data_IF_876712773476
#
_entry.id   IF_876712773476
#
_cell.length_a   1.000
_cell.length_b   1.000
_cell.length_c   1.000
_cell.angle_alpha   90.00
_cell.angle_beta   90.00
_cell.angle_gamma   90.00
#
_symmetry.space_group_name_H-M   'P 1'
#
loop_
_entity.id
_entity.type
_entity.pdbx_description
1 polymer ?
#
# COMPACT_ATOMS: atom_id res chain seq x y z
N UNK A 1 11.50 -11.15 -43.92
CA UNK A 1 10.81 -10.76 -43.32
C UNK A 1 11.48 -9.62 -42.60
N UNK A 2 11.05 -8.22 -42.61
CA UNK A 2 12.21 -6.91 -42.42
C UNK A 2 12.89 -7.58 -41.05
N UNK A 3 13.98 -7.11 -40.54
CA UNK A 3 14.71 -7.30 -39.47
C UNK A 3 14.44 -5.72 -39.06
N UNK A 4 13.68 -4.79 -39.13
CA UNK A 4 13.18 -3.60 -38.52
C UNK A 4 12.41 -3.37 -37.48
N UNK A 5 11.54 -4.34 -37.37
CA UNK A 5 10.12 -4.45 -36.36
C UNK A 5 10.87 -4.50 -35.39
N UNK A 6 10.87 -3.84 -34.15
CA UNK A 6 10.88 -3.35 -32.33
C UNK A 6 10.83 -5.10 -32.15
N UNK A 7 11.47 -6.12 -31.82
CA UNK A 7 11.04 -7.04 -31.19
C UNK A 7 10.25 -6.74 -29.78
N UNK A 8 9.10 -6.91 -29.46
CA UNK A 8 8.35 -6.80 -28.20
C UNK A 8 9.00 -7.07 -26.82
N UNK A 9 9.33 -6.16 -25.88
CA UNK A 9 10.05 -6.81 -24.83
C UNK A 9 9.52 -8.00 -24.09
N UNK A 10 10.12 -8.83 -24.27
CA UNK A 10 9.30 -9.95 -23.53
C UNK A 10 8.65 -9.91 -22.36
N UNK A 11 8.61 -8.90 -21.34
CA UNK A 11 7.56 -9.06 -20.21
C UNK A 11 6.33 -8.87 -20.78
N UNK A 12 5.53 -9.18 -19.92
CA UNK A 12 3.88 -8.87 -19.64
C UNK A 12 3.31 -8.54 -18.05
N UNK A 13 2.85 -7.05 -18.45
CA UNK A 13 2.44 -6.97 -17.41
C UNK A 13 0.73 -6.77 -17.17
N UNK A 14 0.75 -7.65 -15.60
CA UNK A 14 -0.27 -7.64 -15.76
C UNK A 14 -0.62 -6.46 -14.48
N UNK A 15 -1.78 -5.71 -14.78
CA UNK A 15 -2.12 -4.52 -14.13
C UNK A 15 -3.12 -5.34 -12.87
N UNK A 16 -2.56 -4.10 -11.76
CA UNK A 16 -3.74 -4.88 -10.37
C UNK A 16 -5.28 -4.75 -10.89
N UNK A 17 -6.35 -5.54 -10.11
CA UNK A 17 -7.25 -5.26 -9.84
C UNK A 17 -8.19 -4.02 -9.46
N UNK A 18 -9.20 -3.56 -9.95
CA UNK A 18 -10.07 -1.94 -9.22
C UNK A 18 -10.36 -2.60 -7.98
N UNK A 19 -9.95 -1.77 -6.84
CA UNK A 19 -10.87 -1.80 -5.79
C UNK A 19 -12.25 -1.97 -5.79
N UNK A 20 -13.04 -2.66 -5.49
CA UNK A 20 -13.86 -2.91 -5.76
C UNK A 20 -15.37 -3.52 -4.24
N UNK A 21 -15.88 -2.46 -3.34
CA UNK A 21 -15.93 -2.65 -2.33
C UNK A 21 -17.52 -3.30 -2.09
N UNK A 22 -17.43 -4.67 -1.44
CA UNK A 22 -18.63 -5.30 -1.48
C UNK A 22 -19.21 -4.85 -0.26
N UNK A 23 -20.97 -4.62 -0.20
CA UNK A 23 -21.45 -3.65 0.96
C UNK A 23 -21.27 -4.46 2.28
N UNK A 24 -20.32 -5.23 2.88
CA UNK A 24 -20.15 -5.68 4.20
C UNK A 24 -19.39 -4.73 4.91
N UNK A 25 -19.27 -5.09 6.01
CA UNK A 25 -18.84 -4.14 7.40
C UNK A 25 -17.09 -4.13 7.17
N UNK A 26 -16.52 -5.45 6.81
CA UNK A 26 -15.14 -5.65 6.60
C UNK A 26 -15.00 -5.75 4.87
N UNK A 27 -15.70 -5.01 4.15
CA UNK A 27 -15.76 -5.44 2.70
C UNK A 27 -13.82 -4.42 1.85
N UNK A 28 -13.94 -2.94 2.80
CA UNK A 28 -12.29 -2.45 2.46
C UNK A 28 -11.32 -3.43 3.34
N UNK A 29 -11.51 -3.74 4.58
CA UNK A 29 -10.22 -4.41 4.71
C UNK A 29 -9.89 -5.11 4.09
N UNK A 30 -11.08 -6.20 3.27
CA UNK A 30 -10.44 -7.50 2.61
C UNK A 30 -9.74 -6.59 1.02
N UNK A 31 -10.42 -6.15 0.71
CA UNK A 31 -9.63 -5.22 -0.61
C UNK A 31 -8.22 -4.54 -0.30
N UNK A 32 -8.58 -4.08 0.90
CA UNK A 32 -7.29 -2.74 1.14
C UNK A 32 -6.08 -4.38 1.42
N UNK A 33 -6.37 -5.21 1.71
CA UNK A 33 -5.49 -6.35 1.87
C UNK A 33 -4.93 -7.38 0.12
N UNK A 34 -6.00 -7.54 -0.34
CA UNK A 34 -6.39 -7.85 -1.89
C UNK A 34 -5.08 -7.39 -2.59
N UNK A 35 -5.67 -5.84 -2.59
CA UNK A 35 -4.48 -4.39 -3.22
C UNK A 35 -3.14 -4.67 -2.67
N UNK A 36 -2.78 -4.72 -1.28
CA UNK A 36 -1.67 -5.18 -0.63
C UNK A 36 -0.47 -5.70 -1.56
N UNK A 37 -1.60 -7.08 -1.57
CA UNK A 37 -0.92 -8.04 -1.94
C UNK A 37 -1.10 -7.90 -3.49
N UNK A 38 -1.74 -7.72 -4.71
CA UNK A 38 -1.62 -7.64 -5.55
C UNK A 38 -0.30 -7.06 -6.24
N UNK A 39 -0.33 -5.52 -5.55
CA UNK A 39 0.79 -4.75 -5.71
C UNK A 39 2.20 -5.39 -5.24
N UNK A 40 2.59 -6.15 -4.12
CA UNK A 40 3.41 -6.80 -3.84
C UNK A 40 4.43 -7.68 -5.31
N UNK A 41 3.15 -8.58 -5.51
CA UNK A 41 3.17 -9.33 -6.63
C UNK A 41 3.37 -8.72 -7.86
N UNK A 42 3.00 -7.73 -7.85
CA UNK A 42 3.28 -6.83 -9.44
C UNK A 42 4.84 -6.36 -9.43
N UNK A 43 5.77 -6.14 -8.21
CA UNK A 43 6.98 -5.72 -8.45
C UNK A 43 7.60 -7.37 -8.36
N UNK A 44 7.65 -7.92 -8.00
CA UNK A 44 8.04 -9.50 -7.90
C UNK A 44 7.99 -10.06 -9.79
N UNK A 45 6.90 -10.45 -10.31
CA UNK A 45 6.84 -10.36 -11.53
C UNK A 45 7.46 -9.43 -12.18
N UNK A 46 7.57 -8.15 -11.90
CA UNK A 46 8.40 -7.18 -12.50
C UNK A 46 9.92 -8.03 -12.73
N UNK A 47 10.27 -7.86 -12.01
CA UNK A 47 11.94 -8.12 -11.48
C UNK A 47 12.24 -9.46 -11.84
N UNK A 48 11.36 -10.30 -11.44
CA UNK A 48 11.30 -11.64 -12.39
C UNK A 48 11.32 -12.17 -13.86
N UNK A 49 10.45 -11.21 -14.13
CA UNK A 49 10.89 -11.44 -15.50
C UNK A 49 11.88 -10.61 -16.22
N UNK A 50 12.44 -9.31 -15.80
CA UNK A 50 13.72 -9.04 -16.05
C UNK A 50 14.76 -9.94 -15.94
N UNK A 51 14.76 -10.49 -14.68
CA UNK A 51 15.70 -11.60 -14.69
C UNK A 51 16.18 -12.66 -15.33
N UNK A 52 15.16 -13.39 -15.71
CA UNK A 52 14.61 -14.98 -16.60
C UNK A 52 14.99 -14.21 -17.91
N UNK A 53 15.35 -12.99 -18.47
CA UNK A 53 15.92 -12.33 -19.69
C UNK A 53 17.68 -11.85 -19.67
N UNK A 54 17.82 -11.27 -17.62
CA UNK A 54 19.11 -10.51 -17.69
C UNK A 54 18.87 -11.37 -16.34
N UNK A 55 20.00 -12.28 -16.36
CA UNK A 55 20.27 -13.21 -15.10
C UNK A 55 20.99 -11.84 -13.93
N UNK A 56 20.83 -11.87 -12.70
CA UNK A 56 21.56 -11.33 -11.72
C UNK A 56 23.00 -10.96 -12.12
N UNK A 57 24.03 -9.74 -11.62
CA UNK A 57 25.14 -9.62 -11.80
C UNK A 57 24.87 -9.16 -13.57
N UNK A 58 24.37 -9.54 -14.46
CA UNK A 58 24.23 -8.75 -15.72
C UNK A 58 24.09 -7.38 -15.89
N UNK A 59 24.55 -6.34 -17.10
CA UNK A 59 25.04 -5.01 -17.19
C UNK A 59 24.09 -5.12 -18.68
N UNK A 60 23.37 -3.83 -18.25
CA UNK A 60 22.56 -3.93 -19.59
C UNK A 60 21.94 -2.13 -19.65
N UNK A 61 22.09 -1.58 -20.32
CA UNK A 61 21.44 0.11 -20.97
C UNK A 61 20.79 0.19 -21.78
N UNK A 62 19.82 -0.34 -22.01
CA UNK A 62 18.47 -0.10 -23.22
C UNK A 62 17.90 0.91 -23.51
N UNK A 63 17.37 1.05 -24.25
CA UNK A 63 16.19 2.46 -24.94
C UNK A 63 15.39 1.39 -26.07
N UNK A 64 14.17 1.35 -25.47
CA UNK A 64 13.36 0.77 -26.89
C UNK A 64 11.83 1.72 -26.84
N UNK A 65 12.16 2.48 -28.22
CA UNK A 65 10.53 2.73 -28.41
C UNK A 65 9.17 2.25 -28.74
N UNK A 66 8.43 2.41 -28.59
CA UNK A 66 7.04 2.12 -29.22
C UNK A 66 6.93 0.65 -29.13
N UNK A 67 7.00 0.28 -27.33
CA UNK A 67 6.70 -0.69 -26.66
C UNK A 67 4.94 -0.46 -26.26
N UNK A 68 4.14 -1.57 -26.64
CA UNK A 68 3.15 -1.50 -26.78
C UNK A 68 2.67 -1.80 -25.45
N UNK A 69 1.85 -1.56 -24.44
CA UNK A 69 1.16 -2.12 -22.95
C UNK A 69 -0.39 -1.46 -23.16
N UNK A 70 -1.05 -2.55 -23.05
CA UNK A 70 -2.56 -1.80 -22.83
C UNK A 70 -3.17 -1.17 -23.72
N UNK A 71 -2.90 -1.05 -24.99
CA UNK A 71 -3.40 -0.14 -25.86
C UNK A 71 -2.86 0.93 -26.45
N UNK A 72 -1.83 1.58 -25.17
CA UNK A 72 -0.90 2.54 -25.14
C UNK A 72 0.57 2.48 -25.81
N UNK A 73 1.55 3.03 -25.91
CA UNK A 73 2.92 3.08 -26.38
C UNK A 73 3.95 3.83 -25.41
N UNK A 74 4.74 3.33 -25.65
CA UNK A 74 5.80 3.66 -24.81
C UNK A 74 7.25 3.68 -25.07
N UNK A 75 7.84 4.65 -24.26
CA UNK A 75 9.44 4.17 -24.19
C UNK A 75 9.94 3.73 -23.27
N UNK A 76 10.72 2.24 -23.23
CA UNK A 76 10.96 1.59 -22.52
C UNK A 76 12.76 1.83 -22.00
N UNK A 77 13.09 1.96 -20.82
CA UNK A 77 14.32 2.08 -20.25
C UNK A 77 14.46 1.10 -19.51
N UNK A 78 15.70 0.49 -19.83
CA UNK A 78 16.33 -0.29 -19.02
C UNK A 78 17.98 -0.21 -18.15
N UNK A 79 18.10 0.33 -16.92
CA UNK A 79 19.98 0.02 -16.59
C UNK A 79 19.82 -1.22 -15.82
N UNK A 80 21.12 -2.26 -15.83
CA UNK A 80 21.27 -3.07 -15.13
C UNK A 80 22.64 -3.10 -14.95
N UNK A 81 22.83 -2.64 -13.47
CA UNK A 81 24.76 -3.09 -12.74
C UNK A 81 25.22 -1.96 -13.99
N UNK A 82 25.10 -1.23 -14.70
CA UNK A 82 25.34 -0.21 -15.64
C UNK A 82 25.58 1.62 -14.85
N UNK A 83 25.64 1.80 -13.40
CA UNK A 83 25.88 2.70 -12.94
C UNK A 83 25.17 2.91 -12.25
N UNK A 84 25.00 3.62 -10.56
CA UNK A 84 23.66 3.76 -9.88
C UNK A 84 22.82 4.84 -10.09
N UNK A 85 21.29 4.55 -9.45
CA UNK A 85 20.29 5.27 -9.76
C UNK A 85 19.96 5.91 -8.42
N UNK A 86 19.66 7.20 -7.85
CA UNK A 86 19.10 7.45 -6.31
C UNK A 86 17.51 7.57 -7.03
N UNK A 87 16.93 7.09 -6.35
CA UNK A 87 15.54 7.26 -5.65
C UNK A 87 15.18 7.57 -3.83
N UNK A 88 14.48 8.63 -3.85
CA UNK A 88 13.97 8.95 -2.11
C UNK A 88 12.64 8.32 -1.98
N UNK A 89 12.65 7.09 -1.46
CA UNK A 89 11.06 6.29 -1.00
C UNK A 89 10.43 7.31 -0.14
N UNK A 90 9.49 7.88 0.14
CA UNK A 90 8.49 8.61 0.68
C UNK A 90 9.08 7.52 2.46
N UNK A 91 9.30 6.87 2.67
CA UNK A 91 9.74 6.03 3.69
C UNK A 91 11.52 6.65 3.88
N UNK A 92 11.91 7.07 3.46
CA UNK A 92 13.17 7.43 4.13
C UNK A 92 13.58 9.10 3.43
N UNK A 93 14.19 9.58 5.02
CA UNK A 93 14.75 10.72 5.04
C UNK A 93 15.69 10.89 4.30
N UNK A 94 16.66 10.48 3.09
CA UNK A 94 17.24 10.77 1.81
C UNK A 94 17.36 9.40 0.78
N UNK A 95 17.60 10.26 -0.17
CA UNK A 95 17.63 9.39 -1.43
C UNK A 95 18.46 8.03 -1.20
N UNK A 96 18.07 7.10 -1.59
CA UNK A 96 18.32 5.68 -1.55
C UNK A 96 19.36 5.35 -3.02
N UNK A 97 20.42 4.50 -3.30
CA UNK A 97 21.18 4.05 -4.66
C UNK A 97 21.12 2.61 -4.44
N UNK A 98 20.39 2.48 -6.10
CA UNK A 98 20.26 1.12 -6.54
C UNK A 98 20.51 0.82 -7.61
N UNK A 99 21.36 0.07 -7.79
CA UNK A 99 22.19 -0.64 -8.94
C UNK A 99 21.40 -0.86 -10.40
N UNK A 100 20.44 -0.90 -10.04
CA UNK A 100 19.12 -1.38 -11.50
C UNK A 100 17.97 -0.37 -11.63
N UNK A 101 17.34 0.25 -12.59
CA UNK A 101 16.41 0.87 -13.29
C UNK A 101 15.70 0.35 -14.36
N UNK A 102 14.51 0.41 -14.49
CA UNK A 102 13.61 0.15 -15.09
C UNK A 102 12.14 1.18 -15.10
N UNK A 103 12.33 1.51 -16.55
CA UNK A 103 11.00 2.43 -16.27
C UNK A 103 10.26 2.31 -17.86
N UNK A 104 9.31 2.94 -17.61
CA UNK A 104 8.15 2.92 -18.57
C UNK A 104 7.51 4.58 -18.65
N UNK A 105 8.02 5.46 -20.14
CA UNK A 105 7.38 6.86 -20.14
C UNK A 105 6.79 6.59 -21.28
N UNK A 106 5.36 7.11 -21.06
CA UNK A 106 4.38 7.56 -22.35
C UNK A 106 4.71 8.02 -23.40
N UNK A 107 4.58 7.53 -24.55
CA UNK A 107 5.29 7.73 -25.83
C UNK A 107 4.60 9.06 -26.42
N UNK A 108 3.29 9.54 -25.48
CA UNK A 108 2.14 10.59 -26.27
C UNK A 108 2.84 11.88 -25.29
N UNK A 109 3.38 12.08 -24.11
CA UNK A 109 3.46 13.28 -23.38
C UNK A 109 4.89 13.00 -22.71
N UNK A 110 5.71 12.18 -23.09
CA UNK A 110 6.93 11.69 -22.50
C UNK A 110 6.80 11.46 -20.73
N UNK A 111 6.13 11.32 -20.03
CA UNK A 111 5.89 11.22 -18.61
C UNK A 111 5.84 9.92 -18.54
N UNK A 112 6.68 9.83 -17.14
CA UNK A 112 6.87 8.24 -16.83
C UNK A 112 5.53 7.97 -16.10
N UNK A 113 5.02 6.33 -16.54
CA UNK A 113 3.98 5.93 -15.77
C UNK A 113 4.21 4.59 -14.96
N UNK A 114 5.47 4.24 -14.76
CA UNK A 114 5.96 3.40 -14.21
C UNK A 114 7.69 3.72 -14.11
N UNK A 115 7.86 3.79 -12.74
CA UNK A 115 9.71 3.51 -12.71
C UNK A 115 9.77 2.30 -11.55
N UNK A 116 10.83 1.41 -11.61
CA UNK A 116 11.19 0.44 -11.00
C UNK A 116 12.38 0.54 -10.82
N UNK A 117 13.05 0.62 -9.40
CA UNK A 117 14.42 1.28 -8.74
C UNK A 117 14.82 -0.14 -7.98
N UNK A 118 16.03 -0.85 -7.87
CA UNK A 118 16.03 -2.07 -7.08
C UNK A 118 17.71 -2.73 -7.46
N UNK A 119 17.88 -3.13 -6.55
CA UNK A 119 19.06 -3.87 -6.04
C UNK A 119 19.40 -5.18 -6.48
N UNK A 120 20.50 -5.81 -6.93
CA UNK A 120 20.69 -6.95 -7.54
C UNK A 120 20.08 -8.72 -6.91
N UNK A 121 20.00 -7.98 -5.31
CA UNK A 121 19.21 -8.61 -4.72
C UNK A 121 18.66 -7.85 -3.66
N UNK A 122 17.37 -7.71 -4.09
CA UNK A 122 16.23 -6.68 -2.41
C UNK A 122 16.17 -7.35 -1.52
N UNK A 123 16.41 -8.27 -1.34
CA UNK A 123 16.48 -9.34 0.32
C UNK A 123 17.65 -9.33 0.76
N UNK A 124 18.58 -8.45 0.19
CA UNK A 124 20.61 -8.53 0.89
C UNK A 124 20.03 -7.72 1.72
N UNK A 125 20.16 -7.61 3.45
CA UNK A 125 20.11 -6.39 4.55
C UNK A 125 21.15 -5.13 4.34
N UNK A 126 22.42 -5.79 3.62
CA UNK A 126 23.17 -4.52 3.20
C UNK A 126 22.59 -3.47 2.14
N UNK A 127 21.60 -4.13 0.97
CA UNK A 127 21.13 -3.13 0.22
C UNK A 127 20.20 -2.25 0.69
N UNK A 128 19.69 -1.46 -0.68
CA UNK A 128 18.57 -0.44 -0.95
C UNK A 128 17.66 -1.11 -0.78
N UNK A 129 17.38 -1.88 -1.52
CA UNK A 129 15.92 -3.14 -1.48
C UNK A 129 15.55 -2.71 -2.86
N UNK A 130 14.14 -2.99 -3.20
CA UNK A 130 13.68 -2.16 -4.36
C UNK A 130 12.43 -1.23 -4.12
N UNK A 131 12.25 -0.19 -4.95
CA UNK A 131 11.01 0.78 -5.28
C UNK A 131 10.28 0.27 -6.70
N UNK A 132 9.11 0.61 -6.64
CA UNK A 132 8.58 0.44 -7.85
C UNK A 132 7.37 1.94 -7.34
N UNK A 133 7.14 3.06 -8.60
CA UNK A 133 6.38 3.85 -8.13
C UNK A 133 5.72 4.03 -9.85
N UNK A 134 3.82 3.63 -9.51
CA UNK A 134 3.49 4.18 -10.46
C UNK A 134 2.18 4.66 -10.61
N UNK A 135 1.70 4.67 -11.65
CA UNK A 135 0.32 5.73 -11.75
C UNK A 135 -1.15 4.85 -12.84
N UNK A 136 -1.86 3.91 -12.20
CA UNK A 136 -2.74 3.56 -12.89
C UNK A 136 -3.01 4.01 -14.14
N UNK A 137 -3.82 5.23 -13.95
CA UNK A 137 -4.48 5.87 -15.22
C UNK A 137 -3.29 6.00 -16.32
N UNK A 138 -2.76 6.26 -16.33
CA UNK A 138 -1.47 5.85 -17.39
C UNK A 138 -0.81 4.51 -17.96
N UNK A 139 -0.96 3.92 -16.68
CA UNK A 139 -0.88 2.35 -17.51
C UNK A 139 -1.55 1.59 -18.40
N UNK A 140 -2.91 1.72 -18.11
CA UNK A 140 -4.27 1.74 -18.45
C UNK A 140 -5.63 2.46 -18.17
N UNK A 141 -5.72 3.66 -19.08
CA UNK A 141 -6.61 4.94 -18.88
C UNK A 141 -7.75 4.34 -18.94
N UNK A 142 -8.00 3.65 -19.82
CA UNK A 142 -9.53 2.45 -20.17
C UNK A 142 -9.99 1.92 -18.96
N UNK A 143 -9.03 1.02 -18.12
CA UNK A 143 -9.32 0.35 -16.58
C UNK A 143 -9.46 1.45 -15.63
N UNK A 144 -8.65 2.37 -15.75
CA UNK A 144 -8.29 2.85 -14.55
C UNK A 144 -8.34 4.69 -15.11
N UNK A 145 -9.73 5.56 -15.30
CA UNK A 145 -10.03 6.85 -15.48
C UNK A 145 -10.36 7.21 -14.28
N UNK A 146 -9.19 8.32 -14.06
CA UNK A 146 -9.62 8.97 -12.90
C UNK A 146 -8.73 8.45 -11.63
N UNK A 147 -8.03 7.71 -11.78
CA UNK A 147 -7.21 6.80 -11.09
C UNK A 147 -6.04 7.85 -11.16
N UNK A 148 -5.71 8.68 -10.78
CA UNK A 148 -4.37 9.60 -10.92
C UNK A 148 -3.37 9.68 -9.60
N UNK A 149 -3.62 8.93 -9.09
CA UNK A 149 -2.84 8.78 -7.22
C UNK A 149 -1.63 8.11 -8.38
N UNK A 150 0.11 8.54 -8.09
CA UNK A 150 0.65 7.96 -7.89
C UNK A 150 1.36 6.85 -6.45
N UNK A 151 1.75 6.04 -6.67
CA UNK A 151 1.80 4.62 -6.14
C UNK A 151 3.29 4.72 -5.75
N UNK A 152 3.33 4.01 -4.74
CA UNK A 152 5.23 3.98 -4.11
C UNK A 152 4.77 2.47 -3.55
N UNK A 153 5.76 1.19 -4.16
CA UNK A 153 6.06 0.37 -3.25
C UNK A 153 7.17 0.37 -2.90
N UNK A 154 7.77 0.30 -1.37
CA UNK A 154 8.83 -0.31 -0.70
C UNK A 154 8.98 -1.09 -0.38
N UNK A 155 10.45 -1.77 -0.94
CA UNK A 155 10.68 -3.72 -0.28
C UNK A 155 12.07 -3.21 0.29
N UNK A 156 12.59 -3.80 1.27
CA UNK A 156 13.46 -3.74 1.72
C UNK A 156 13.60 -4.74 3.47
N UNK A 157 14.75 -5.45 3.13
CA UNK A 157 15.13 -5.97 4.35
C UNK A 157 15.80 -5.48 5.58
N UNK A 158 15.19 -5.00 6.70
CA UNK A 158 15.61 -4.26 7.64
C UNK A 158 16.76 -4.78 8.60
N UNK A 159 17.59 -3.91 9.15
CA UNK A 159 18.20 -4.61 10.54
C UNK A 159 17.47 -3.67 11.58
N UNK A 160 17.35 -4.51 12.55
CA UNK A 160 16.64 -3.80 13.90
C UNK A 160 16.86 -4.38 14.73
N UNK A 161 17.99 -3.83 15.62
CA UNK A 161 18.60 -3.99 17.41
C UNK A 161 17.40 -4.53 18.25
N UNK A 162 17.34 -5.67 18.84
CA UNK A 162 16.46 -6.08 19.75
C UNK A 162 15.11 -6.46 19.06
N UNK A 163 14.84 -7.37 18.21
CA UNK A 163 14.07 -7.80 17.78
C UNK A 163 15.06 -8.86 16.16
N UNK A 164 15.21 -10.18 17.12
CA UNK A 164 16.07 -10.99 16.47
C UNK A 164 14.27 -11.76 15.33
N UNK A 165 15.39 -12.19 13.98
CA UNK A 165 14.86 -12.80 13.31
C UNK A 165 13.74 -11.58 11.94
N UNK A 166 13.86 -10.53 12.41
CA UNK A 166 12.67 -9.84 11.28
C UNK A 166 12.84 -10.54 9.78
N UNK A 167 11.50 -10.55 9.23
CA UNK A 167 11.49 -10.72 7.59
C UNK A 167 11.34 -9.22 6.94
N UNK A 168 10.97 -9.27 6.07
CA UNK A 168 10.96 -8.14 5.11
C UNK A 168 9.89 -7.40 5.50
N UNK A 169 10.03 -6.31 5.03
CA UNK A 169 9.52 -5.16 5.02
C UNK A 169 8.85 -4.65 3.45
N UNK A 170 7.82 -4.28 3.85
CA UNK A 170 6.92 -3.77 2.71
C UNK A 170 6.03 -2.75 2.94
N UNK A 171 6.70 -1.42 2.35
CA UNK A 171 5.44 -0.30 2.53
C UNK A 171 4.60 0.27 0.97
N UNK A 172 3.36 0.17 1.16
CA UNK A 172 2.31 1.32 -0.21
C UNK A 172 2.31 2.76 0.84
N UNK A 173 2.42 3.45 -0.71
CA UNK A 173 2.00 4.39 -0.18
C UNK A 173 1.29 5.34 -1.27
N UNK A 174 0.32 6.22 -1.20
CA UNK A 174 -0.08 6.94 -2.81
C UNK A 174 -0.75 8.11 -2.12
N UNK A 175 -0.86 9.21 -3.07
CA UNK A 175 -1.35 10.44 -3.01
C UNK A 175 -2.34 10.76 -4.22
N UNK A 176 -3.49 11.41 -3.88
CA UNK A 176 -4.55 11.46 -4.77
C UNK A 176 -5.23 10.17 -5.19
N UNK A 177 -6.66 10.54 -6.05
CA UNK A 177 -7.98 9.73 -5.96
C UNK A 177 -7.07 8.00 -7.11
N UNK A 178 -8.08 7.31 -6.41
CA UNK A 178 -7.48 6.07 -7.27
C UNK A 178 -8.10 5.47 -7.93
N UNK A 179 -9.38 6.10 -8.30
CA UNK A 179 -10.23 5.90 -9.57
C UNK A 179 -11.75 6.88 -9.70
N UNK A 180 -12.33 6.56 -10.47
CA UNK A 180 -13.37 7.46 -10.70
C UNK A 180 -14.97 7.14 -10.06
N UNK A 181 -14.87 6.26 -9.45
CA UNK A 181 -16.05 6.33 -8.74
C UNK A 181 -15.69 7.52 -7.30
N UNK A 182 -17.07 7.43 -6.52
CA UNK A 182 -16.95 8.52 -5.47
C UNK A 182 -15.79 7.76 -4.33
N UNK A 183 -15.91 6.85 -3.65
CA UNK A 183 -15.07 6.79 -2.68
C UNK A 183 -13.32 6.49 -3.27
N UNK A 184 -13.46 6.06 -4.68
CA UNK A 184 -12.15 6.12 -4.97
C UNK A 184 -11.22 7.82 -5.43
N UNK A 185 -12.60 8.75 -5.74
CA UNK A 185 -12.08 10.21 -6.11
C UNK A 185 -11.70 10.82 -4.82
N UNK A 186 -12.59 10.33 -3.35
CA UNK A 186 -12.26 10.78 -2.48
C UNK A 186 -11.36 10.62 -1.46
N UNK A 187 -11.10 9.43 -1.73
CA UNK A 187 -9.65 8.92 -1.02
C UNK A 187 -8.34 9.92 -1.67
N UNK A 188 -7.88 10.56 -0.34
CA UNK A 188 -6.63 11.04 -0.39
C UNK A 188 -4.94 10.71 -0.25
N UNK A 189 -5.09 9.90 0.93
CA UNK A 189 -3.51 9.73 0.93
C UNK A 189 -3.69 8.48 1.74
N UNK A 190 -2.94 7.09 1.69
CA UNK A 190 -3.16 6.15 2.41
C UNK A 190 -1.27 5.31 2.37
N UNK A 191 -1.21 4.62 3.54
CA UNK A 191 -0.14 4.20 3.76
C UNK A 191 -0.36 2.63 4.01
N UNK A 192 0.37 1.64 3.48
CA UNK A 192 -0.13 -0.04 3.73
C UNK A 192 1.60 -0.19 4.59
N UNK A 193 1.89 -0.90 5.57
CA UNK A 193 2.92 -1.26 6.21
C UNK A 193 2.68 -3.24 6.29
N UNK A 194 3.47 -3.61 5.67
CA UNK A 194 3.79 -5.08 5.52
C UNK A 194 4.92 -5.59 6.27
N UNK A 195 4.86 -6.53 7.25
CA UNK A 195 6.18 -6.65 8.48
C UNK A 195 5.96 -8.31 8.70
N UNK A 196 6.99 -8.97 8.47
CA UNK A 196 7.04 -10.53 8.87
C UNK A 196 7.89 -10.42 10.22
N UNK A 197 7.10 -10.66 10.95
CA UNK A 197 7.48 -10.81 12.88
C UNK A 197 7.80 -12.06 13.39
N UNK A 198 8.47 -12.04 14.67
CA UNK A 198 8.08 -13.49 15.33
C UNK A 198 9.17 -14.40 14.53
N UNK A 199 9.96 -14.04 14.27
CA UNK A 199 10.76 -15.25 13.45
C UNK A 199 10.57 -16.03 12.17
N UNK A 200 9.62 -14.73 11.32
CA UNK A 200 8.93 -15.09 10.89
C UNK A 200 8.15 -16.33 10.24
N UNK A 201 7.18 -16.27 11.52
CA UNK A 201 6.25 -16.90 11.71
C UNK A 201 4.42 -16.42 11.59
N UNK A 202 4.63 -14.76 11.83
CA UNK A 202 3.36 -13.91 11.48
C UNK A 202 3.56 -12.76 10.72
N UNK A 203 2.76 -12.82 9.80
CA UNK A 203 2.78 -11.34 8.93
C UNK A 203 2.00 -10.48 9.47
N UNK A 204 2.10 -9.73 9.78
CA UNK A 204 1.97 -8.32 10.24
C UNK A 204 1.50 -7.11 9.27
N UNK A 205 0.16 -7.01 9.59
CA UNK A 205 -0.46 -5.80 8.52
C UNK A 205 -0.99 -4.40 9.28
N UNK A 206 -0.61 -2.85 8.61
CA UNK A 206 -1.01 -2.08 9.36
C UNK A 206 -1.34 -0.88 8.39
N UNK A 207 -2.34 -0.19 8.18
CA UNK A 207 -2.84 0.59 7.57
C UNK A 207 -3.52 2.00 7.94
N UNK A 208 -3.40 2.92 7.22
CA UNK A 208 -4.42 4.26 7.58
C UNK A 208 -4.55 4.77 5.93
N UNK A 209 -6.03 4.77 5.62
CA UNK A 209 -5.68 5.54 4.73
C UNK A 209 -7.21 6.95 4.70
N UNK A 210 -6.41 7.79 4.31
CA UNK A 210 -7.34 9.43 4.43
C UNK A 210 -8.23 9.95 3.59
N UNK A 211 -9.88 9.79 3.69
CA UNK A 211 -10.25 10.54 2.95
C UNK A 211 -11.16 11.89 2.93
N UNK A 212 -11.51 12.67 2.31
CA UNK A 212 -11.91 13.77 2.48
C UNK A 212 -13.50 13.70 3.14
N UNK A 213 -13.32 14.93 4.05
CA UNK A 213 -14.80 14.54 5.05
C UNK A 213 -15.94 14.81 4.30
N UNK A 214 -15.87 15.56 3.05
CA UNK A 214 -17.17 16.00 2.25
C UNK A 214 -17.58 15.05 1.34
N UNK A 215 -16.92 13.65 1.19
CA UNK A 215 -17.46 12.72 0.51
C UNK A 215 -18.94 12.04 1.08
N UNK A 216 -19.69 12.18 0.08
CA UNK A 216 -21.09 11.24 0.57
C UNK A 216 -21.03 9.71 0.69
N UNK A 217 -20.60 9.16 1.57
CA UNK A 217 -19.88 8.38 2.51
C UNK A 217 -21.19 7.48 2.78
N UNK A 218 -22.48 8.33 3.11
CA UNK A 218 -23.70 7.75 4.00
C UNK A 218 -24.77 8.58 2.82
N UNK A 219 -26.10 6.88 2.54
CA UNK A 219 -27.23 7.20 1.94
C UNK A 219 -28.15 8.22 2.87
N UNK A 220 -28.40 9.53 2.05
CA UNK A 220 -28.88 10.48 2.54
C UNK A 220 -30.33 10.82 2.47
N UNK A 221 -31.11 10.22 3.92
CA UNK A 221 -32.87 10.24 3.56
C UNK A 221 -33.17 10.42 4.96
N UNK A 222 -34.75 10.32 5.20
CA UNK A 222 -35.28 11.13 6.47
C UNK A 222 -34.23 10.49 7.55
N UNK A 223 -33.71 8.83 7.87
CA UNK A 223 -33.50 8.70 8.77
C UNK A 223 -32.02 9.15 9.45
N UNK A 224 -30.82 8.94 8.04
CA UNK A 224 -29.80 9.82 8.32
C UNK A 224 -29.24 11.12 8.27
N UNK A 225 -30.75 11.66 7.95
CA UNK A 225 -30.58 13.21 8.50
C UNK A 225 -31.07 13.22 9.98
N UNK A 226 -32.42 12.66 10.19
CA UNK A 226 -32.35 12.42 11.93
C UNK A 226 -31.13 12.11 12.58
N UNK A 227 -30.14 11.62 12.03
CA UNK A 227 -28.76 11.54 12.64
C UNK A 227 -27.73 12.78 12.78
N UNK A 228 -28.19 14.05 11.72
CA UNK A 228 -27.26 14.72 11.69
C UNK A 228 -26.65 14.87 10.46
N UNK A 229 -26.52 13.64 9.45
CA UNK A 229 -26.20 13.67 7.90
C UNK A 229 -26.62 13.88 7.12
N UNK A 230 -25.77 14.94 6.22
CA UNK A 230 -25.73 15.99 5.53
C UNK A 230 -25.17 15.64 4.28
N UNK A 231 -25.68 16.45 2.81
CA UNK A 231 -24.72 16.32 1.84
C UNK A 231 -23.54 16.33 1.64
N UNK A 232 -22.34 15.85 1.39
CA UNK A 232 -21.35 16.82 1.55
C UNK A 232 -20.40 16.14 2.90
N UNK A 233 -20.95 14.80 3.37
CA UNK A 233 -20.41 14.63 4.53
C UNK A 233 -19.91 12.90 4.60
N UNK A 234 -18.39 13.05 5.12
CA UNK A 234 -18.10 11.12 5.31
C UNK A 234 -19.00 10.62 6.30
N UNK A 235 -18.46 9.39 7.30
CA UNK A 235 -18.83 8.51 7.91
C UNK A 235 -18.67 9.18 9.16
N UNK A 236 -17.82 10.44 9.25
CA UNK A 236 -17.94 11.07 10.57
C UNK A 236 -18.89 12.44 10.20
N UNK A 237 -20.36 12.76 10.46
CA UNK A 237 -20.53 14.21 10.32
C UNK A 237 -19.84 15.23 11.25
N UNK A 238 -19.22 16.27 10.29
CA UNK A 238 -18.37 17.43 10.45
C UNK A 238 -17.39 17.76 9.36
N UNK A 239 -16.43 18.76 9.74
CA UNK A 239 -15.47 19.32 9.14
C UNK A 239 -14.34 18.51 8.95
N UNK A 240 -13.45 17.83 7.87
CA UNK A 240 -12.51 17.36 8.47
C UNK A 240 -11.89 16.21 7.99
N UNK A 241 -10.41 15.81 7.70
CA UNK A 241 -10.39 14.38 7.09
C UNK A 241 -10.60 13.49 7.67
N UNK A 242 -10.91 12.09 7.32
CA UNK A 242 -11.57 10.90 8.47
C UNK A 242 -9.77 10.25 7.87
N UNK A 243 -9.51 9.04 9.07
CA UNK A 243 -8.51 8.48 8.82
C UNK A 243 -9.38 7.09 9.50
N UNK A 244 -9.20 6.07 8.22
CA UNK A 244 -9.52 4.60 8.44
C UNK A 244 -8.21 4.31 9.02
N UNK A 245 -8.22 3.34 9.83
CA UNK A 245 -6.99 2.40 10.72
C UNK A 245 -7.73 0.87 10.49
N UNK A 246 -6.54 0.75 10.47
CA UNK A 246 -6.36 -1.24 10.07
C UNK A 246 -5.09 -2.23 10.94
N UNK A 247 -5.34 -2.96 11.39
CA UNK A 247 -4.30 -3.32 11.68
C UNK A 247 -4.76 -4.98 11.82
N UNK A 248 -3.86 -6.07 11.28
CA UNK A 248 -4.08 -7.59 11.50
C UNK A 248 -2.58 -8.00 11.11
N UNK A 249 -2.81 -9.32 12.29
CA UNK A 249 -2.01 -10.57 12.33
C UNK A 249 -2.40 -11.81 11.77
N UNK A 250 -1.31 -12.40 10.42
CA UNK A 250 -1.80 -13.44 9.81
C UNK A 250 -0.44 -14.89 10.14
N UNK A 251 -1.45 -15.76 11.18
CA UNK A 251 -0.57 -16.68 11.19
C UNK A 251 0.24 -17.49 9.83
N UNK A 252 1.28 -17.41 9.40
CA UNK A 252 2.20 -17.82 8.54
C UNK A 252 2.25 -19.39 8.26
N UNK A 253 1.90 -20.30 9.10
CA UNK A 253 1.56 -22.08 9.15
C UNK A 253 -0.12 -22.17 9.06
N UNK A 254 -0.39 -23.45 8.78
CA UNK A 254 -2.02 -24.01 9.20
C UNK A 254 -3.18 -23.56 8.25
N UNK A 255 -3.98 -22.86 8.85
CA UNK A 255 -4.85 -22.55 7.65
C UNK A 255 -4.96 -20.55 7.50
N UNK A 256 -3.24 -20.10 7.50
CA UNK A 256 -3.16 -18.77 7.13
C UNK A 256 -4.58 -17.86 8.66
N UNK A 257 -4.83 -18.37 9.81
CA UNK A 257 -5.39 -17.66 10.40
C UNK A 257 -5.40 -16.14 10.68
N UNK A 258 -6.03 -15.46 10.58
CA UNK A 258 -5.99 -13.73 10.85
C UNK A 258 -6.53 -13.62 11.72
N UNK A 259 -6.66 -12.42 12.61
CA UNK A 259 -7.09 -11.53 13.79
C UNK A 259 -6.63 -10.47 13.25
N UNK A 260 -7.64 -9.09 12.63
CA UNK A 260 -7.96 -7.87 12.33
C UNK A 260 -8.54 -7.20 12.90
N UNK A 261 -8.28 -5.33 13.37
CA UNK A 261 -8.60 -4.59 14.12
C UNK A 261 -9.00 -3.15 13.13
N UNK A 262 -10.25 -3.06 13.21
CA UNK A 262 -10.21 -1.26 12.90
C UNK A 262 -10.90 -0.63 13.37
N UNK A 263 -10.63 0.59 12.80
CA UNK A 263 -11.51 1.54 13.35
C UNK A 263 -10.85 3.03 12.32
N UNK A 264 -12.10 3.78 13.09
CA UNK A 264 -12.26 5.00 11.91
C UNK A 264 -12.06 6.71 13.13
N UNK A 265 -10.98 7.37 12.76
CA UNK A 265 -11.21 8.88 12.90
C UNK A 265 -11.35 9.85 12.66
N UNK A 266 -12.14 11.24 13.20
CA UNK A 266 -12.26 12.63 12.49
C UNK A 266 -11.00 12.86 12.86
N UNK A 267 -10.42 14.15 11.88
CA UNK A 267 -9.41 14.97 12.52
C UNK A 267 -7.97 14.81 13.44
N UNK A 268 -8.03 13.31 13.48
CA UNK A 268 -7.02 13.02 14.06
C UNK A 268 -6.45 11.31 13.87
N UNK A 269 -5.85 10.66 14.18
CA UNK A 269 -5.00 9.07 13.95
C UNK A 269 -5.01 9.23 15.75
N UNK A 270 -5.17 8.46 16.37
CA UNK A 270 -4.68 8.26 18.10
C UNK A 270 -4.42 7.08 18.43
N UNK A 271 -3.28 6.84 18.93
CA UNK A 271 -2.95 5.03 19.32
C UNK A 271 -3.78 4.47 20.00
N UNK A 272 -4.20 2.86 20.02
CA UNK A 272 -5.33 2.47 20.73
C UNK A 272 -7.00 2.75 20.51
N UNK A 273 -6.92 4.03 20.16
CA UNK A 273 -8.65 4.44 19.93
C UNK A 273 -9.03 3.79 18.84
N UNK A 274 -10.23 3.61 18.67
CA UNK A 274 -11.04 2.79 17.33
C UNK A 274 -11.73 3.83 16.81
N UNK A 275 -12.57 4.44 17.59
CA UNK A 275 -13.56 5.31 16.98
C UNK A 275 -13.47 6.77 18.01
N UNK A 276 -13.40 8.17 17.34
CA UNK A 276 -13.41 9.28 17.25
C UNK A 276 -14.40 10.15 16.20
N UNK A 277 -15.36 9.28 15.95
CA UNK A 277 -16.60 10.47 15.24
C UNK A 277 -17.74 11.40 16.72
N UNK A 278 -18.54 12.07 16.16
CA UNK A 278 -19.31 12.61 17.07
C UNK A 278 -20.10 11.46 17.78
N UNK A 279 -20.64 12.11 19.33
CA UNK A 279 -21.51 11.01 20.15
C UNK A 279 -22.65 10.09 19.58
N UNK A 280 -23.17 11.24 18.65
CA UNK A 280 -24.36 10.58 17.89
C UNK A 280 -24.01 9.00 16.44
N UNK A 281 -23.24 9.66 16.16
CA UNK A 281 -22.58 8.25 15.27
C UNK A 281 -22.23 7.14 16.08
N UNK A 282 -21.00 7.51 17.26
CA UNK A 282 -20.77 6.68 18.31
C UNK A 282 -22.09 5.54 18.37
N UNK A 283 -23.49 5.96 18.61
CA UNK A 283 -24.18 5.04 18.90
C UNK A 283 -25.21 4.50 17.72
N UNK A 284 -25.11 4.83 16.76
CA UNK A 284 -25.48 4.51 15.41
C UNK A 284 -24.68 3.34 14.38
N UNK A 285 -23.10 4.37 14.46
CA UNK A 285 -22.14 3.33 13.60
C UNK A 285 -21.24 2.35 15.06
N UNK A 286 -21.93 1.06 15.21
CA UNK A 286 -21.24 0.84 16.13
C UNK A 286 -19.78 -0.04 15.97
N UNK A 287 -18.97 0.53 15.71
CA UNK A 287 -17.59 0.49 15.56
C UNK A 287 -17.04 0.06 17.15
N UNK A 288 -17.48 -0.52 17.64
CA UNK A 288 -16.83 -1.60 19.01
C UNK A 288 -15.72 -1.58 18.35
N UNK A 289 -14.85 -2.04 18.99
CA UNK A 289 -13.47 -2.58 18.44
C UNK A 289 -13.78 -3.89 18.73
N UNK A 290 -14.26 -4.29 17.79
CA UNK A 290 -14.48 -5.79 17.52
C UNK A 290 -13.90 -6.90 16.60
N UNK A 291 -12.95 -7.61 16.82
CA UNK A 291 -12.23 -8.55 15.61
C UNK A 291 -12.73 -8.85 14.67
N UNK A 292 -11.81 -8.81 13.65
CA UNK A 292 -12.57 -9.89 12.29
C UNK A 292 -11.77 -10.84 11.89
N UNK A 293 -12.17 -11.88 11.92
CA UNK A 293 -11.68 -13.55 11.96
C UNK A 293 -11.57 -13.55 10.65
N UNK A 294 -10.28 -14.05 9.65
CA UNK A 294 -10.38 -14.86 8.44
C UNK A 294 -9.58 -15.49 8.86
N UNK A 295 -9.35 -16.58 7.29
CA UNK A 295 -8.44 -17.77 7.22
C UNK A 295 -8.24 -17.71 5.45
N UNK A 296 -7.80 -19.07 5.17
CA UNK A 296 -8.02 -19.21 3.95
C UNK A 296 -9.29 -19.37 2.62
N UNK A 297 -10.08 -19.40 3.19
CA UNK A 297 -11.13 -19.53 2.81
C UNK A 297 -12.24 -18.08 2.73
N UNK A 298 -11.53 -17.01 3.31
CA UNK A 298 -12.15 -15.79 3.68
C UNK A 298 -12.19 -15.56 5.01
N UNK A 299 -13.51 -14.91 4.79
CA UNK A 299 -14.19 -13.97 6.12
C UNK A 299 -14.79 -15.21 6.77
N UNK A 300 -14.72 -15.76 8.40
CA UNK A 300 -15.02 -16.30 9.47
C UNK A 300 -16.08 -15.91 10.30
N UNK A 301 -15.59 -14.40 10.62
CA UNK A 301 -16.34 -13.74 11.84
C UNK A 301 -15.96 -12.64 11.74
N UNK A 302 -17.32 -11.39 12.46
CA UNK A 302 -16.75 -10.00 12.64
C UNK A 302 -17.54 -10.01 14.11
N UNK A 303 -17.44 -8.85 14.42
CA UNK A 303 -18.21 -8.64 15.89
C UNK A 303 -17.04 -9.51 16.99
N UNK A 304 -16.42 -9.94 16.78
CA UNK A 304 -15.63 -11.03 17.68
C UNK A 304 -15.05 -10.25 19.28
N UNK A 305 -15.47 -10.49 20.27
CA UNK A 305 -14.91 -9.84 21.41
C UNK A 305 -13.81 -11.06 21.72
N UNK A 306 -12.66 -9.99 22.47
CA UNK A 306 -11.23 -10.35 22.84
C UNK A 306 -11.07 -11.54 23.53
N UNK A 307 -11.63 -11.96 24.12
CA UNK A 307 -11.80 -13.16 25.15
C UNK A 307 -12.35 -14.47 23.95
N UNK A 308 -13.14 -14.12 22.94
CA UNK A 308 -14.10 -15.33 22.14
C UNK A 308 -13.42 -15.39 20.89
N UNK A 309 -12.19 -14.76 20.79
CA UNK A 309 -11.42 -14.71 19.93
C UNK A 309 -10.50 -16.86 19.94
N UNK A 310 -11.09 -17.42 19.02
CA UNK A 310 -10.79 -18.94 18.81
C UNK A 310 -8.93 -18.53 19.35
N UNK A 311 -8.69 -20.30 19.54
CA UNK A 311 -6.97 -19.76 20.10
C UNK A 311 -5.90 -20.18 19.15
N UNK A 312 -7.05 -20.81 17.77
CA UNK A 312 -6.21 -21.24 16.51
C UNK A 312 -5.87 -19.98 15.92
N UNK A 313 -6.48 -18.75 15.92
CA UNK A 313 -6.28 -17.38 15.81
C UNK A 313 -5.44 -16.92 16.25
N UNK A 314 -4.53 -15.52 15.71
CA UNK A 314 -3.80 -14.62 16.38
C UNK A 314 -4.57 -14.13 17.84
N UNK A 315 -4.43 -13.89 19.15
CA UNK A 315 -5.15 -13.58 20.07
C UNK A 315 -5.06 -11.99 20.25
N UNK A 316 -6.09 -11.41 20.26
CA UNK A 316 -5.98 -10.06 20.78
C UNK A 316 -5.15 -9.45 21.64
N UNK A 317 -4.75 -9.72 22.38
CA UNK A 317 -3.42 -8.74 22.99
C UNK A 317 -2.50 -8.40 21.93
N UNK A 318 -1.94 -9.45 20.89
CA UNK A 318 -1.34 -9.15 19.94
C UNK A 318 -1.81 -8.37 18.46
N UNK A 319 -2.70 -8.47 18.31
CA UNK A 319 -3.15 -7.63 17.47
C UNK A 319 -3.96 -6.11 17.93
N UNK A 320 -4.08 -5.68 19.29
CA UNK A 320 -3.98 -4.66 19.94
C UNK A 320 -2.81 -4.15 19.78
N UNK A 321 -1.39 -4.94 20.32
CA UNK A 321 -0.35 -4.36 20.45
C UNK A 321 0.56 -3.69 19.19
N UNK A 322 -0.48 -4.28 18.03
CA UNK A 322 -0.01 -4.03 16.36
C UNK A 322 -0.87 -2.67 16.23
N UNK A 323 -1.92 -2.58 16.75
CA UNK A 323 -3.12 -1.44 16.38
C UNK A 323 -2.76 0.00 17.17
N UNK A 324 -1.98 -0.29 18.87
CA UNK A 324 -1.84 0.46 19.45
C UNK A 324 -0.68 1.70 18.43
N UNK A 325 -0.24 1.05 17.55
CA UNK A 325 1.31 1.38 17.02
C UNK A 325 0.60 2.55 15.73
N UNK A 326 -0.45 1.95 15.18
CA UNK A 326 -1.50 3.46 14.84
C UNK A 326 -1.55 4.11 15.27
N UNK A 327 -1.05 5.94 14.76
CA UNK A 327 -1.24 7.41 15.05
C UNK A 327 0.35 7.25 16.43
N UNK A 328 1.52 6.77 16.02
CA UNK A 328 2.55 6.86 16.53
C UNK A 328 3.52 7.10 15.92
N UNK A 329 4.80 7.57 16.47
CA UNK A 329 5.78 7.49 15.49
C UNK A 329 6.81 5.72 15.92
N UNK A 330 6.55 5.23 14.89
CA UNK A 330 6.81 3.79 14.77
C UNK A 330 8.50 3.48 15.41
N UNK A 331 8.65 2.20 15.45
CA UNK A 331 9.77 1.46 15.75
C UNK A 331 11.13 2.03 14.90
N UNK A 332 11.07 2.12 13.66
CA UNK A 332 12.22 2.98 12.99
C UNK A 332 13.15 3.93 13.49
N UNK A 333 12.57 4.45 14.45
CA UNK A 333 13.85 5.81 15.23
C UNK A 333 14.49 4.73 16.13
N UNK A 334 14.48 3.41 16.21
CA UNK A 334 15.38 2.88 16.85
C UNK A 334 16.16 2.00 16.23
N UNK A 335 16.23 1.77 14.27
CA UNK A 335 17.06 0.97 13.70
C UNK A 335 18.09 1.54 13.26
N UNK A 336 18.95 0.96 12.31
CA UNK A 336 20.28 1.14 11.84
C UNK A 336 20.57 0.61 11.17
N UNK A 337 19.32 0.61 10.39
CA UNK A 337 19.44 0.47 8.52
C UNK A 337 17.29 0.11 7.90
N UNK A 338 17.54 0.68 6.66
CA UNK A 338 17.65 1.71 6.50
C UNK A 338 17.82 3.03 7.47
N UNK A 339 19.34 3.89 7.86
CA UNK A 339 19.45 4.87 8.68
C UNK A 339 18.16 6.19 8.24
N UNK A 340 17.68 6.27 9.12
CA UNK A 340 16.79 7.84 9.04
C UNK A 340 15.38 6.71 8.00
N UNK A 341 15.09 5.66 8.09
CA UNK A 341 13.53 5.37 7.90
C UNK A 341 12.44 5.48 8.86
N UNK A 342 11.68 5.69 8.10
CA UNK A 342 10.31 6.25 9.36
C UNK A 342 9.07 5.11 8.60
N UNK A 343 9.39 4.34 8.54
CA UNK A 343 8.38 2.97 7.50
C UNK A 343 7.26 2.62 8.38
N UNK A 344 7.40 2.62 9.40
CA UNK A 344 6.35 2.45 10.76
C UNK A 344 6.01 3.38 10.93
N UNK A 345 6.16 4.76 11.07
CA UNK A 345 5.52 6.21 11.14
C UNK A 345 3.62 6.17 10.61
N UNK A 346 2.66 6.45 11.70
CA UNK A 346 1.46 6.39 11.37
C UNK A 346 0.62 7.58 11.48
N UNK A 347 1.55 8.22 12.19
CA UNK A 347 0.56 9.63 12.60
C UNK A 347 0.26 10.10 11.87
N UNK A 348 -0.56 11.28 12.14
CA UNK A 348 -1.53 12.40 11.25
C UNK A 348 -0.55 12.88 10.35
N UNK A 349 0.40 13.76 11.07
CA UNK A 349 1.21 14.35 10.62
C UNK A 349 2.25 13.79 9.33
N UNK A 350 2.90 12.87 9.21
CA UNK A 350 3.29 12.25 8.58
C UNK A 350 2.61 11.61 7.39
N UNK A 351 1.60 10.63 7.57
CA UNK A 351 0.18 10.80 6.35
C UNK A 351 -0.19 11.55 5.38
N UNK A 352 -0.93 13.01 6.07
CA UNK A 352 -0.53 13.81 5.79
C UNK A 352 0.04 14.30 4.95
N UNK A 353 1.87 14.62 5.25
CA UNK A 353 2.86 15.00 4.68
C UNK A 353 3.19 13.81 3.40
N UNK A 354 2.90 12.91 3.56
CA UNK A 354 3.43 11.72 2.47
C UNK A 354 2.78 12.67 0.80
N UNK A 355 4.21 12.45 0.17
CA UNK A 355 4.49 13.16 -1.17
C UNK A 355 4.96 11.85 -2.02
N UNK A 356 5.00 11.86 -3.15
CA UNK A 356 5.41 10.58 -4.07
C UNK A 356 5.36 11.43 -5.63
N UNK A 357 6.29 11.67 -5.88
CA UNK A 357 6.79 11.51 -7.12
C UNK A 357 7.69 10.97 -8.32
N UNK A 358 7.21 11.01 -9.38
CA UNK A 358 8.38 10.22 -10.22
C UNK A 358 9.73 10.76 -10.12
N UNK A 359 10.94 9.70 -10.09
CA UNK A 359 12.14 11.03 -10.39
C UNK A 359 12.74 11.17 -11.88
N UNK A 360 13.81 11.90 -11.65
CA UNK A 360 13.91 12.39 -12.86
C UNK A 360 15.25 11.74 -13.45
N UNK A 361 15.12 10.32 -13.85
CA UNK A 361 16.45 9.84 -14.38
C UNK A 361 16.83 10.12 -15.31
N UNK A 362 17.96 11.10 -15.43
CA UNK A 362 18.96 11.02 -16.81
C UNK A 362 19.30 10.20 -17.63
#
# INVERSE_FOLDING_TARGET
MREDSPKPFPIRLELLQPLKANADNWGFVRQSATWARGNSLFMDELIAGIRKTFPAGSTANITLANQNFNGQSYTLRLKLNSGNVSYQPSTLGSAASYTNFFELRSSSDNQPALQLFFDDDPRNASGDGAVLVYQLSRLDPTQWAGATAIIESYVVQPVITGFSNQGLIQTYSWKGPLGADALGQDVDTGRVILEEMDNRTVFCFKSVVSFHGTTDLVPINAGTQALGYGHNQGLCPGAGKEYYKLAYSQKLDGSLNVTAKAGLEQTTITSGQAITCNSTVSQFVNFTPAYGLFNFNGFVSEGVAANAIPSDFIQATRVDGLYDRVGTVGKSSATTSPTVSSWDTLTKAYIDSITISFANVP
#
